data_IF_751250109226
#
_entry.id   IF_751250109226
#
_cell.length_a   1.000
_cell.length_b   1.000
_cell.length_c   1.000
_cell.angle_alpha   90.00
_cell.angle_beta   90.00
_cell.angle_gamma   90.00
#
_symmetry.space_group_name_H-M   'P 1'
#
loop_
_entity.id
_entity.type
_entity.pdbx_description
1 polymer ?
#
# COMPACT_ATOMS: atom_id res chain seq x y z
N UNK A 1 3.18 -14.66 3.59
CA UNK A 1 3.04 -13.77 4.98
C UNK A 1 1.64 -14.58 5.54
N UNK A 2 0.34 -14.44 4.60
CA UNK A 2 -0.51 -14.83 4.74
C UNK A 2 -1.28 -16.62 5.62
N UNK A 3 0.16 -17.56 4.75
CA UNK A 3 -0.01 -18.51 5.10
C UNK A 3 0.88 -18.97 6.70
N UNK A 4 1.61 -17.49 7.34
CA UNK A 4 2.53 -18.05 8.60
C UNK A 4 1.32 -16.74 9.87
N UNK A 5 0.44 -16.14 8.74
CA UNK A 5 -0.39 -15.49 10.34
C UNK A 5 -1.02 -16.71 11.26
N UNK A 6 -1.57 -16.41 12.33
CA UNK A 6 -2.51 -17.39 12.88
C UNK A 6 -4.08 -16.92 12.41
N UNK A 7 -4.90 -17.79 12.86
CA UNK A 7 -5.96 -17.37 12.44
C UNK A 7 -6.27 -15.89 13.75
N UNK A 8 -7.33 -15.43 13.72
CA UNK A 8 -7.31 -13.94 14.64
C UNK A 8 -6.20 -12.58 14.22
N UNK A 9 -5.14 -13.20 13.94
CA UNK A 9 -4.24 -12.40 13.93
C UNK A 9 -3.90 -11.63 12.64
N UNK A 10 -3.27 -10.28 12.72
CA UNK A 10 -3.52 -9.28 11.87
C UNK A 10 -2.20 -9.09 11.19
N UNK A 11 -2.07 -8.27 10.15
CA UNK A 11 -1.19 -8.12 8.75
C UNK A 11 -1.68 -6.44 8.60
N UNK A 12 -0.44 -6.03 9.16
CA UNK A 12 -0.42 -4.23 8.91
C UNK A 12 0.91 -3.55 7.35
N UNK A 13 -0.24 -3.43 6.63
CA UNK A 13 0.63 -3.45 5.11
C UNK A 13 0.71 -1.80 4.57
N UNK A 14 1.85 -1.11 4.65
CA UNK A 14 1.84 0.26 4.02
C UNK A 14 3.06 0.56 3.12
N UNK A 15 2.42 0.53 2.08
CA UNK A 15 3.52 0.19 0.82
C UNK A 15 2.92 1.11 -0.77
N UNK A 16 4.30 1.28 -1.67
CA UNK A 16 4.17 2.47 -2.47
C UNK A 16 3.42 2.11 -3.84
N UNK A 17 2.42 2.53 -4.22
CA UNK A 17 1.50 2.06 -5.02
C UNK A 17 1.96 2.85 -6.90
N UNK A 18 2.20 2.39 -7.85
CA UNK A 18 1.60 2.88 -9.51
C UNK A 18 0.47 2.59 -10.04
N UNK A 19 -0.65 3.73 -10.09
CA UNK A 19 -1.79 3.74 -10.85
C UNK A 19 -1.71 4.46 -12.24
N UNK A 20 -2.64 4.03 -12.79
CA UNK A 20 -2.74 4.74 -14.16
C UNK A 20 -3.31 6.07 -14.24
N UNK A 21 -3.73 6.63 -13.28
CA UNK A 21 -4.36 8.30 -12.60
C UNK A 21 -2.99 9.13 -11.63
N UNK A 22 -2.25 8.23 -11.10
CA UNK A 22 -1.17 8.50 -10.73
C UNK A 22 -0.09 7.49 -10.42
N UNK A 23 1.10 7.36 -11.62
CA UNK A 23 1.86 6.89 -12.12
C UNK A 23 3.02 6.98 -10.70
N UNK A 24 4.25 6.46 -10.39
CA UNK A 24 4.80 6.26 -8.84
C UNK A 24 6.48 6.65 -9.71
N UNK A 25 6.39 8.25 -9.70
CA UNK A 25 7.72 8.87 -9.93
C UNK A 25 9.44 7.86 -9.44
N UNK A 26 9.50 6.91 -8.97
CA UNK A 26 10.47 6.76 -8.49
C UNK A 26 10.61 4.95 -9.16
N UNK A 27 11.86 4.69 -9.48
CA UNK A 27 12.56 3.01 -9.85
C UNK A 27 12.07 1.94 -8.60
N UNK A 28 11.09 2.27 -8.11
CA UNK A 28 10.76 1.10 -6.97
C UNK A 28 11.17 0.07 -7.61
N UNK A 29 11.75 -1.65 -7.06
CA UNK A 29 11.76 -2.46 -7.80
C UNK A 29 10.25 -3.38 -8.11
N UNK A 30 9.25 -2.92 -7.09
CA UNK A 30 7.59 -3.16 -6.85
C UNK A 30 6.80 -1.81 -6.02
N UNK A 31 5.74 -1.64 -6.87
CA UNK A 31 4.89 -0.99 -6.43
C UNK A 31 3.31 -1.82 -6.63
N UNK A 32 2.62 -1.67 -5.51
CA UNK A 32 0.86 -2.32 -6.15
C UNK A 32 0.27 -1.53 -7.22
N UNK A 33 -0.76 -1.90 -7.50
CA UNK A 33 -1.44 -1.43 -8.60
C UNK A 33 -3.03 -1.14 -8.25
N UNK A 34 -3.56 -0.76 -8.52
CA UNK A 34 -5.25 -0.13 -7.76
C UNK A 34 -5.38 -1.35 -7.32
N UNK A 35 -6.45 -1.49 -6.28
CA UNK A 35 -6.76 -2.97 -5.25
C UNK A 35 -5.89 -3.67 -5.15
N UNK A 36 -4.77 -3.85 -5.94
CA UNK A 36 -4.07 -5.05 -6.19
C UNK A 36 -3.88 -5.79 -4.76
N UNK A 37 -3.71 -5.02 -3.28
CA UNK A 37 -3.76 -5.56 -2.24
C UNK A 37 -4.60 -5.94 -1.73
N UNK A 38 -5.71 -5.04 -1.51
CA UNK A 38 -7.04 -5.59 -1.68
C UNK A 38 -7.58 -7.15 -1.77
N UNK A 39 -7.02 -7.47 -3.22
CA UNK A 39 -7.57 -8.69 -3.38
C UNK A 39 -6.59 -9.47 -3.19
N UNK A 40 -5.62 -9.80 -2.64
CA UNK A 40 -4.54 -10.45 -1.76
C UNK A 40 -5.36 -10.63 -1.04
N UNK A 41 -5.96 -9.50 -0.10
CA UNK A 41 -7.03 -10.03 1.01
C UNK A 41 -7.92 -10.05 1.18
N UNK A 42 -8.84 -10.63 0.12
CA UNK A 42 -9.89 -9.94 -0.21
C UNK A 42 -10.63 -11.39 0.96
N UNK A 43 -10.42 -12.44 1.29
CA UNK A 43 -10.87 -13.11 2.22
C UNK A 43 -10.76 -12.96 3.92
N UNK A 44 -10.08 -12.06 3.91
CA UNK A 44 -9.91 -11.38 5.91
C UNK A 44 -10.86 -10.02 5.77
N UNK A 45 -10.72 -9.81 7.26
CA UNK A 45 -11.42 -8.79 8.06
C UNK A 45 -10.54 -7.65 7.39
N UNK A 46 -11.17 -6.49 6.72
CA UNK A 46 -10.49 -5.36 6.62
C UNK A 46 -10.80 -3.94 7.82
N UNK A 47 -10.19 -4.17 8.91
CA UNK A 47 -10.62 -3.25 9.97
C UNK A 47 -10.08 -1.37 9.32
N UNK A 48 -8.55 -1.48 8.42
CA UNK A 48 -9.09 -0.65 7.50
C UNK A 48 -8.28 -0.55 6.28
N UNK A 49 -8.62 0.12 5.20
CA UNK A 49 -8.37 0.03 4.12
C UNK A 49 -8.16 1.43 3.01
N UNK A 50 -7.44 1.58 2.71
CA UNK A 50 -7.51 3.13 1.51
C UNK A 50 -5.98 3.36 0.67
N UNK A 51 -6.24 3.72 -0.23
CA UNK A 51 -4.97 4.00 -1.12
C UNK A 51 -4.81 5.40 -1.82
N UNK A 52 -4.09 6.05 -0.58
CA UNK A 52 -4.12 7.60 -1.01
C UNK A 52 -3.07 7.69 -0.87
N UNK A 53 -2.93 9.42 -1.17
CA UNK A 53 -1.92 9.92 -1.79
C UNK A 53 -1.31 10.21 -0.49
N UNK A 54 0.09 9.88 0.03
CA UNK A 54 1.12 10.20 0.52
C UNK A 54 2.37 10.97 -0.14
N UNK A 55 3.35 11.40 1.18
CA UNK A 55 4.44 12.01 0.81
C UNK A 55 5.86 11.23 1.53
N UNK A 56 6.82 11.23 0.09
CA UNK A 56 8.17 10.38 0.40
C UNK A 56 8.69 11.26 1.60
N UNK A 57 9.20 11.07 2.23
CA UNK A 57 10.19 11.90 2.55
C UNK A 57 11.62 12.46 2.00
N UNK A 58 11.96 12.20 0.79
CA UNK A 58 12.76 12.41 -0.15
C UNK A 58 12.35 13.62 -1.16
N UNK A 59 12.93 14.97 -1.24
CA UNK A 59 12.62 15.70 -1.88
C UNK A 59 12.81 15.90 -3.37
N UNK A 60 12.37 17.23 -4.08
CA UNK A 60 12.32 16.93 -6.05
C UNK A 60 13.65 17.78 -5.77
N UNK A 61 13.91 18.36 -7.10
CA UNK A 61 15.13 19.39 -7.45
C UNK A 61 14.80 21.16 -6.90
N UNK A 62 13.64 21.10 -6.34
CA UNK A 62 12.68 22.38 -5.95
C UNK A 62 12.47 22.12 -4.16
N UNK A 63 12.98 21.34 -3.59
CA UNK A 63 13.29 21.12 -2.64
C UNK A 63 11.66 20.62 -1.52
N UNK A 64 10.78 20.01 -2.61
CA UNK A 64 9.40 19.52 -2.25
C UNK A 64 9.23 18.34 -1.93
N UNK A 65 8.38 17.68 -1.08
CA UNK A 65 8.11 16.50 -1.02
C UNK A 65 7.98 15.74 -2.13
N UNK A 66 8.50 14.19 -2.64
CA UNK A 66 7.64 13.95 -3.66
C UNK A 66 6.34 12.67 -3.05
N UNK A 67 4.94 13.29 -3.60
CA UNK A 67 4.11 13.07 -3.81
C UNK A 67 3.75 11.62 -4.73
N UNK A 68 2.92 10.10 -4.07
CA UNK A 68 2.60 9.83 -4.52
C UNK A 68 1.30 8.62 -4.00
N UNK A 69 0.58 7.74 -4.50
CA UNK A 69 -0.04 7.02 -3.73
C UNK A 69 0.41 5.70 -2.65
N UNK A 70 -0.07 5.53 -1.69
CA UNK A 70 0.52 4.18 -0.99
C UNK A 70 -0.80 3.55 -0.33
N UNK A 71 -0.63 1.96 -0.64
CA UNK A 71 -2.01 1.01 -0.17
C UNK A 71 -1.31 0.76 1.25
N UNK A 72 -2.65 1.14 2.31
CA UNK A 72 -2.41 1.36 3.70
C UNK A 72 -3.42 -0.05 4.21
N UNK A 73 -3.45 -0.87 4.40
CA UNK A 73 -4.06 -1.75 5.19
C UNK A 73 -3.71 -2.51 6.60
N UNK A 74 -5.35 -2.55 7.37
CA UNK A 74 -5.19 -3.16 8.84
C UNK A 74 -5.64 -4.49 8.57
N UNK A 75 -5.44 -5.51 8.37
CA UNK A 75 -6.65 -6.88 8.19
C UNK A 75 -6.24 -8.08 9.37
N UNK A 76 -7.53 -8.99 9.51
CA UNK A 76 -7.39 -9.97 10.81
C UNK A 76 -7.72 -10.86 9.42
N UNK A 77 -7.43 -12.32 9.61
CA UNK A 77 -7.40 -13.50 9.42
C UNK A 77 -8.62 -13.64 9.85
N UNK A 78 -9.26 -14.80 9.66
CA UNK A 78 -10.77 -15.55 10.03
C UNK A 78 -10.07 -16.68 10.40
#
# INVERSE_FOLDING_TARGET
>A
MQEHTNVGGYNLIVAAMSTDDVPCPLPFSFTFAENELKEYYKDWEFLEYNENMGELHKTDENGNRIKMKFATMLARKK
#
